data_IF_799101679803
#
_entry.id   IF_799101679803
#
_cell.length_a   1.000
_cell.length_b   1.000
_cell.length_c   1.000
_cell.angle_alpha   90.00
_cell.angle_beta   90.00
_cell.angle_gamma   90.00
#
_symmetry.space_group_name_H-M   'P 1'
#
loop_
_entity.id
_entity.type
_entity.pdbx_description
1 polymer ?
#
# COMPACT_ATOMS: atom_id res chain seq x y z
N UNK A 1 12.18 -12.98 -11.73
CA UNK A 1 11.88 -12.00 -11.15
C UNK A 1 10.58 -11.58 -10.87
N UNK A 2 9.83 -11.69 -9.71
CA UNK A 2 8.61 -10.97 -9.38
C UNK A 2 8.52 -9.73 -8.95
N UNK A 3 7.72 -8.66 -9.16
CA UNK A 3 8.06 -7.41 -8.76
C UNK A 3 6.79 -6.88 -7.96
N UNK A 4 6.89 -6.67 -6.63
CA UNK A 4 5.94 -6.29 -5.70
C UNK A 4 6.03 -5.02 -5.26
N UNK A 5 5.44 -3.75 -5.77
CA UNK A 5 5.38 -2.26 -5.50
C UNK A 5 4.43 -2.71 -4.63
N UNK A 6 4.44 -2.01 -3.42
CA UNK A 6 3.82 -1.13 -2.13
C UNK A 6 3.54 0.01 -1.99
N UNK A 7 2.15 0.21 -2.14
CA UNK A 7 1.99 1.77 -2.52
C UNK A 7 0.69 1.87 -0.70
N UNK A 8 0.45 3.21 -0.78
CA UNK A 8 -0.49 3.53 -0.28
C UNK A 8 -1.20 5.43 -0.28
N UNK A 9 -2.40 5.27 -0.37
CA UNK A 9 -2.75 6.70 -0.64
C UNK A 9 -2.57 7.84 0.38
N UNK A 10 -2.16 6.91 1.48
CA UNK A 10 -2.57 8.01 2.90
C UNK A 10 -1.19 7.33 4.02
N UNK A 11 -0.22 8.27 3.71
CA UNK A 11 0.61 7.37 5.39
C UNK A 11 -0.04 7.30 6.70
N UNK A 12 0.86 6.06 7.24
CA UNK A 12 -0.04 5.85 8.59
C UNK A 12 -0.82 4.76 8.19
N UNK A 13 -0.78 4.21 7.09
CA UNK A 13 -1.50 2.90 6.98
C UNK A 13 -0.55 1.44 7.34
N UNK A 14 0.36 1.16 7.69
CA UNK A 14 1.12 0.47 8.02
C UNK A 14 1.88 0.04 6.95
N UNK A 15 1.74 0.75 5.75
CA UNK A 15 2.79 0.23 4.43
C UNK A 15 3.87 -0.59 4.73
N UNK A 16 4.63 0.21 5.28
CA UNK A 16 5.88 0.02 5.34
C UNK A 16 6.07 -1.00 6.24
N UNK A 17 5.42 -1.30 7.38
CA UNK A 17 4.83 -2.93 8.09
C UNK A 17 4.70 -3.84 7.31
N UNK A 18 3.96 -4.00 6.00
CA UNK A 18 3.12 -4.85 5.50
C UNK A 18 4.47 -5.45 4.68
N UNK A 19 4.87 -4.41 4.22
CA UNK A 19 6.37 -4.25 3.17
C UNK A 19 7.54 -5.07 3.80
N UNK A 20 7.64 -5.06 4.97
CA UNK A 20 8.77 -5.82 5.80
C UNK A 20 8.27 -7.00 6.11
N UNK A 21 7.05 -6.98 6.31
CA UNK A 21 6.86 -8.77 6.90
C UNK A 21 6.73 -9.44 5.92
N UNK A 22 6.12 -9.30 4.78
CA UNK A 22 5.92 -9.93 3.72
C UNK A 22 7.20 -10.05 3.11
N UNK A 23 8.26 -9.61 3.15
CA UNK A 23 9.85 -9.88 2.80
C UNK A 23 10.04 -11.01 3.15
N UNK A 24 9.74 -11.08 4.70
CA UNK A 24 10.29 -11.77 5.84
C UNK A 24 9.43 -13.22 5.65
N UNK A 25 8.22 -13.20 5.40
CA UNK A 25 7.40 -14.37 5.27
C UNK A 25 7.56 -14.91 3.99
N UNK A 26 8.09 -14.58 2.43
CA UNK A 26 8.18 -14.64 1.59
C UNK A 26 9.80 -15.54 1.21
N UNK A 27 10.88 -14.71 2.25
CA UNK A 27 12.17 -15.93 2.49
C UNK A 27 11.90 -16.71 3.37
N UNK A 28 11.22 -16.29 4.21
CA UNK A 28 10.79 -18.03 5.54
C UNK A 28 10.57 -19.01 3.92
N UNK A 29 9.86 -18.86 3.07
CA UNK A 29 9.23 -19.41 2.11
C UNK A 29 10.66 -20.31 1.27
N UNK A 30 11.63 -19.75 1.35
CA UNK A 30 12.51 -20.16 0.41
C UNK A 30 12.71 -18.62 -0.64
N UNK A 31 12.13 -18.28 -1.32
CA UNK A 31 12.34 -17.41 -2.25
C UNK A 31 13.59 -16.91 -2.03
N UNK A 32 14.62 -15.92 -2.71
CA UNK A 32 14.90 -15.05 -2.84
C UNK A 32 14.59 -13.69 -2.92
N UNK A 33 14.43 -12.93 -1.88
CA UNK A 33 13.63 -11.64 -1.68
C UNK A 33 14.84 -10.73 -1.57
N UNK A 34 14.52 -9.57 -1.79
CA UNK A 34 15.29 -8.24 -1.61
C UNK A 34 13.75 -7.28 -1.74
N UNK A 35 14.31 -6.69 -0.41
CA UNK A 35 13.06 -5.21 0.08
C UNK A 35 13.94 -3.93 -0.32
N UNK A 36 13.13 -2.85 -1.05
CA UNK A 36 14.07 -1.98 -1.14
C UNK A 36 12.70 -0.80 -0.63
N UNK A 37 13.50 0.12 -0.39
CA UNK A 37 12.75 1.27 0.74
C UNK A 37 13.01 2.52 -0.52
N UNK A 38 12.04 2.76 -1.11
CA UNK A 38 11.59 3.61 -1.85
C UNK A 38 10.71 4.88 -1.45
N UNK A 39 10.74 4.63 -0.07
CA UNK A 39 10.14 6.00 0.44
C UNK A 39 11.25 7.40 0.83
N UNK A 40 11.66 7.52 -0.11
CA UNK A 40 13.32 8.34 -0.20
C UNK A 40 12.97 9.63 0.50
N UNK A 41 11.74 10.25 0.75
CA UNK A 41 11.32 11.50 1.73
C UNK A 41 11.45 11.05 3.21
N UNK A 42 11.03 9.75 3.89
CA UNK A 42 10.85 9.32 4.95
C UNK A 42 11.34 8.13 5.22
N UNK A 43 12.58 7.85 5.28
CA UNK A 43 12.90 6.31 4.70
C UNK A 43 13.49 5.54 6.26
N UNK A 44 12.20 4.82 6.75
CA UNK A 44 12.15 3.61 7.94
C UNK A 44 12.39 2.66 7.85
N UNK A 45 12.44 2.03 6.77
CA UNK A 45 12.20 0.89 6.72
C UNK A 45 12.82 -0.37 7.18
N UNK A 46 14.37 0.49 7.59
CA UNK A 46 15.66 -0.38 8.51
C UNK A 46 15.24 -0.85 9.78
N UNK A 47 14.68 0.23 9.98
CA UNK A 47 13.91 0.44 11.37
C UNK A 47 13.58 -0.89 11.81
N UNK A 48 12.19 -1.06 10.84
CA UNK A 48 11.27 -2.42 11.09
C UNK A 48 11.78 -3.50 10.72
N UNK A 49 13.05 -3.86 9.70
CA UNK A 49 13.41 -4.79 9.56
C UNK A 49 14.77 -5.26 10.35
N UNK A 50 15.10 -4.69 11.31
CA UNK A 50 16.14 -4.80 12.20
C UNK A 50 17.67 -4.36 11.59
N UNK A 51 17.41 -3.75 10.67
CA UNK A 51 18.50 -3.50 10.11
C UNK A 51 19.80 -2.57 10.22
N UNK A 52 20.89 -2.56 11.14
CA UNK A 52 21.59 -1.35 11.78
C UNK A 52 22.34 -0.53 10.63
N UNK A 53 21.99 0.95 10.95
CA UNK A 53 23.19 1.72 10.22
C UNK A 53 23.44 1.55 8.81
N UNK A 54 22.77 1.94 7.91
CA UNK A 54 22.20 1.68 6.56
C UNK A 54 23.98 2.64 6.28
N UNK A 55 25.13 2.38 5.34
CA UNK A 55 26.46 2.84 5.31
C UNK A 55 26.01 3.36 4.29
N UNK A 56 25.28 2.87 3.04
CA UNK A 56 25.14 3.55 1.65
C UNK A 56 23.59 2.85 1.07
N UNK A 57 22.84 4.02 0.18
CA UNK A 57 21.52 3.41 -0.17
C UNK A 57 21.04 3.90 -1.82
N UNK A 58 19.86 4.07 -1.50
CA UNK A 58 19.48 4.96 -2.87
C UNK A 58 20.14 6.34 -2.57
N UNK A 59 19.73 6.92 -1.61
CA UNK A 59 20.11 8.28 -2.07
C UNK A 59 21.71 8.79 -2.40
N UNK A 60 22.38 7.33 -1.77
CA UNK A 60 23.76 7.41 -1.64
C UNK A 60 24.21 7.50 -3.62
N UNK A 61 23.43 5.86 -4.13
CA UNK A 61 23.35 6.07 -5.44
C UNK A 61 23.47 6.86 -6.53
N UNK A 62 21.99 7.54 -5.92
CA UNK A 62 21.66 8.43 -6.88
C UNK A 62 22.45 9.71 -6.81
N UNK A 63 23.19 10.02 -6.19
CA UNK A 63 24.28 11.69 -5.86
C UNK A 63 25.31 11.54 -6.16
N UNK A 64 25.85 9.69 -6.50
CA UNK A 64 27.01 9.31 -7.20
C UNK A 64 27.05 8.76 -8.16
N UNK A 65 26.85 9.41 -9.25
CA UNK A 65 26.65 8.12 -11.20
C UNK A 65 27.60 7.31 -10.54
N UNK A 66 29.12 7.53 -10.02
CA UNK A 66 30.01 6.08 -10.11
C UNK A 66 30.36 4.97 -9.18
N UNK A 67 28.76 5.10 -8.33
CA UNK A 67 28.67 4.23 -7.45
C UNK A 67 27.97 2.83 -8.12
N UNK A 68 28.64 1.93 -7.54
CA UNK A 68 28.26 0.55 -7.84
C UNK A 68 27.11 0.15 -7.29
N UNK A 69 25.98 -0.22 -8.09
CA UNK A 69 24.62 -0.69 -7.42
C UNK A 69 24.79 -1.72 -6.76
N UNK A 70 25.65 -2.60 -7.14
CA UNK A 70 25.83 -4.08 -6.32
C UNK A 70 25.77 -3.37 -4.45
N UNK A 71 27.00 -2.33 -4.51
CA UNK A 71 27.47 -1.47 -2.81
C UNK A 71 26.21 -1.33 -2.21
N UNK A 72 25.02 -1.32 -2.51
CA UNK A 72 23.64 -0.94 -1.97
C UNK A 72 23.00 -1.65 -1.81
N UNK A 73 22.98 -3.01 -2.56
CA UNK A 73 22.28 -4.19 -1.82
C UNK A 73 23.27 -4.76 -0.52
N UNK A 74 22.43 -4.68 0.40
CA UNK A 74 23.37 -4.93 1.75
C UNK A 74 21.98 -6.73 1.88
N UNK A 75 23.14 -7.79 2.76
CA UNK A 75 22.64 -8.97 3.34
C UNK A 75 21.86 -8.77 4.29
N UNK A 76 20.90 -9.16 4.97
CA UNK A 76 20.53 -9.33 6.24
C UNK A 76 20.82 -10.06 6.79
N UNK A 77 20.08 -10.21 8.49
CA UNK A 77 20.23 -11.27 9.23
C UNK A 77 19.09 -12.18 8.94
N UNK A 78 18.45 -12.49 8.01
CA UNK A 78 17.27 -13.14 7.57
C UNK A 78 17.46 -14.02 6.28
N UNK A 79 18.16 -15.10 5.87
CA UNK A 79 18.15 -15.94 4.88
C UNK A 79 17.48 -15.55 4.10
N UNK A 80 18.16 -15.83 2.99
CA UNK A 80 17.66 -15.16 1.77
C UNK A 80 16.76 -13.90 1.67
N UNK A 81 17.21 -12.86 2.48
CA UNK A 81 16.61 -11.62 2.37
C UNK A 81 17.32 -10.68 1.61
N UNK A 82 17.80 -9.91 1.45
CA UNK A 82 18.66 -8.26 1.11
C UNK A 82 17.64 -7.49 0.93
N UNK A 83 18.32 -6.28 1.37
CA UNK A 83 17.89 -5.16 1.52
C UNK A 83 18.57 -3.78 0.63
N UNK A 84 17.51 -2.90 0.68
CA UNK A 84 18.38 -1.77 -0.35
C UNK A 84 17.72 -0.78 0.35
N UNK A 85 18.90 -0.04 1.13
CA UNK A 85 18.22 0.84 2.34
C UNK A 85 17.78 2.42 1.17
N UNK A 86 16.56 3.28 1.48
CA UNK A 86 16.67 4.40 0.64
C UNK A 86 17.41 5.48 1.08
N UNK A 87 18.67 5.96 2.08
CA UNK A 87 18.81 6.51 2.23
C UNK A 87 18.54 8.30 2.70
N UNK A 88 17.14 8.25 3.53
CA UNK A 88 16.56 9.67 3.20
C UNK A 88 17.04 10.63 4.52
N UNK A 89 18.67 10.80 4.95
CA UNK A 89 19.60 11.11 5.18
C UNK A 89 20.50 12.58 4.27
N UNK A 90 20.40 12.26 2.80
CA UNK A 90 20.59 13.27 1.94
C UNK A 90 19.33 14.00 1.51
N UNK A 91 19.46 15.33 1.60
CA UNK A 91 18.58 16.66 1.26
C UNK A 91 18.51 16.37 -0.18
N UNK A 92 16.82 16.76 -0.70
CA UNK A 92 16.80 16.39 -1.95
C UNK A 92 16.28 15.15 -2.63
N UNK A 93 16.60 13.88 -2.10
CA UNK A 93 16.44 12.57 -2.38
C UNK A 93 14.55 12.27 -2.82
N UNK A 94 14.01 13.35 -2.35
CA UNK A 94 12.50 13.01 -2.48
C UNK A 94 12.06 13.29 -3.93
N UNK A 95 12.74 13.94 -4.76
CA UNK A 95 12.84 14.41 -6.14
C UNK A 95 12.94 13.93 -6.75
N UNK A 96 12.82 12.62 -7.54
CA UNK A 96 14.00 12.34 -8.36
C UNK A 96 13.55 12.71 -10.02
N UNK A 97 14.57 13.08 -10.61
CA UNK A 97 14.86 13.19 -11.73
C UNK A 97 14.34 12.59 -12.77
N UNK A 98 13.27 12.70 -13.44
CA UNK A 98 13.18 11.19 -15.01
C UNK A 98 14.36 10.37 -15.33
N UNK A 99 15.37 10.79 -15.38
CA UNK A 99 16.79 10.48 -15.53
C UNK A 99 17.39 9.18 -14.61
N UNK A 100 16.86 9.76 -13.79
CA UNK A 100 17.45 9.41 -11.98
C UNK A 100 16.20 7.98 -12.09
N UNK A 101 15.49 8.80 -12.13
CA UNK A 101 14.25 7.41 -11.95
C UNK A 101 14.16 6.24 -12.72
N UNK A 102 14.70 6.00 -13.86
CA UNK A 102 14.87 5.28 -14.70
C UNK A 102 16.25 4.69 -14.63
N UNK A 103 17.42 5.18 -14.55
CA UNK A 103 18.31 4.21 -13.93
C UNK A 103 17.71 3.56 -12.84
N UNK A 104 17.49 4.14 -11.57
CA UNK A 104 16.84 2.98 -10.48
C UNK A 104 16.11 2.08 -10.87
N UNK A 105 15.71 2.19 -11.49
CA UNK A 105 14.17 1.37 -12.31
C UNK A 105 14.82 0.42 -13.07
N UNK A 106 16.19 0.56 -14.32
CA UNK A 106 16.30 -0.77 -14.68
C UNK A 106 17.43 -1.99 -13.76
N UNK A 107 18.18 -0.90 -12.73
CA UNK A 107 18.86 -1.38 -11.97
C UNK A 107 18.19 -2.61 -10.96
N UNK A 108 16.97 -1.89 -10.07
CA UNK A 108 16.39 -2.89 -9.65
C UNK A 108 15.84 -4.03 -10.14
N UNK A 109 15.18 -4.09 -11.63
CA UNK A 109 14.82 -4.63 -12.96
C UNK A 109 15.79 -5.78 -12.98
N UNK A 110 17.40 -5.41 -13.07
CA UNK A 110 18.03 -6.04 -13.45
C UNK A 110 18.93 -7.06 -12.06
N UNK A 111 17.91 -7.01 -10.62
CA UNK A 111 18.61 -7.93 -9.47
C UNK A 111 18.41 -9.20 -9.76
N UNK A 112 19.52 -10.07 -9.38
CA UNK A 112 19.29 -11.67 -9.16
C UNK A 112 18.15 -11.74 -8.07
N UNK A 113 17.20 -12.13 -8.12
CA UNK A 113 16.47 -12.18 -6.94
C UNK A 113 14.56 -13.03 -7.44
N UNK A 114 14.17 -13.68 -6.51
CA UNK A 114 12.62 -14.50 -7.22
C UNK A 114 12.01 -13.32 -7.08
N UNK A 115 11.75 -12.37 -5.69
CA UNK A 115 11.09 -11.20 -5.56
C UNK A 115 11.87 -10.15 -5.40
N UNK A 116 11.33 -9.18 -6.19
CA UNK A 116 11.60 -7.46 -5.49
C UNK A 116 10.63 -7.21 -5.05
N UNK A 117 10.55 -6.80 -3.55
CA UNK A 117 9.26 -6.08 -2.90
C UNK A 117 9.84 -4.43 -2.28
N UNK A 118 9.12 -3.43 -3.04
CA UNK A 118 9.29 -1.97 -3.14
C UNK A 118 8.33 -1.45 -2.18
N UNK A 119 9.11 -0.93 -1.35
CA UNK A 119 8.09 -0.03 -0.41
C UNK A 119 8.20 1.11 -0.99
N UNK A 120 6.82 1.83 -1.25
CA UNK A 120 6.87 3.17 -2.05
C UNK A 120 6.44 4.36 -0.60
N UNK A 121 7.36 5.62 -1.38
CA UNK A 121 6.34 6.40 -0.63
C UNK A 121 4.51 6.61 -0.35
N UNK A 122 3.82 7.64 0.47
CA UNK A 122 2.72 7.46 0.66
C UNK A 122 2.62 8.69 -0.80
N UNK A 123 1.30 8.84 -0.73
CA UNK A 123 0.45 9.99 -1.41
C UNK A 123 0.74 8.96 -2.82
N UNK A 124 0.01 10.72 -3.94
CA UNK A 124 -0.11 10.22 -5.86
C UNK A 124 1.17 11.00 -6.59
N UNK A 125 2.71 11.02 -5.18
CA UNK A 125 3.39 11.87 -6.68
C UNK A 125 3.79 10.89 -7.90
N UNK A 126 4.32 11.70 -8.86
CA UNK A 126 4.29 10.89 -10.01
C UNK A 126 5.45 9.80 -10.18
N UNK A 127 6.45 9.70 -9.02
CA UNK A 127 7.71 9.16 -8.95
C UNK A 127 6.82 7.50 -8.67
N UNK A 128 6.30 7.97 -7.57
CA UNK A 128 5.58 6.51 -6.87
C UNK A 128 4.25 5.94 -7.67
N UNK A 129 3.95 6.26 -8.25
CA UNK A 129 3.24 5.71 -9.89
C UNK A 129 3.97 5.21 -10.92
N UNK A 130 5.14 5.70 -10.97
CA UNK A 130 5.67 4.98 -11.59
C UNK A 130 6.54 4.16 -11.22
N UNK A 131 7.04 3.80 -10.00
CA UNK A 131 7.17 2.69 -9.49
C UNK A 131 6.04 1.64 -9.46
N UNK A 132 4.98 1.61 -9.07
CA UNK A 132 3.43 1.05 -8.87
C UNK A 132 3.63 0.65 -10.58
N UNK A 133 3.19 1.20 -11.54
CA UNK A 133 3.19 0.98 -12.68
C UNK A 133 4.52 -0.22 -13.54
N UNK A 134 5.43 -0.31 -12.69
CA UNK A 134 6.52 -1.40 -13.25
C UNK A 134 5.65 -2.79 -13.12
N UNK A 135 4.79 -3.14 -12.35
CA UNK A 135 4.18 -4.34 -12.36
C UNK A 135 2.57 -4.06 -12.31
N UNK A 136 1.76 -5.10 -13.23
CA UNK A 136 0.21 -4.84 -13.38
C UNK A 136 -0.25 -5.18 -11.40
N UNK A 137 0.01 -5.97 -10.94
CA UNK A 137 0.12 -6.24 -9.85
C UNK A 137 0.55 -5.74 -8.58
N UNK A 138 0.60 -4.98 -8.77
CA UNK A 138 0.72 -3.55 -7.35
C UNK A 138 0.01 -3.95 -6.02
N UNK A 139 0.32 -3.53 -5.03
CA UNK A 139 0.17 -4.07 -3.73
C UNK A 139 -0.42 -2.82 -2.95
N UNK A 140 -1.94 -2.40 -2.69
CA UNK A 140 -2.80 -1.39 -2.44
C UNK A 140 -2.64 -1.32 -0.62
N UNK A 141 -2.08 -0.80 0.51
CA UNK A 141 -2.76 -0.86 1.63
C UNK A 141 -3.44 0.59 2.07
N UNK A 142 -4.75 -0.33 2.49
CA UNK A 142 -5.24 1.16 3.18
C UNK A 142 -5.64 0.24 5.06
N UNK A 143 -6.29 1.29 5.60
CA UNK A 143 -6.97 1.46 6.74
C UNK A 143 -8.46 1.25 6.58
N UNK A 144 -9.29 1.05 7.56
CA UNK A 144 -10.71 1.44 7.50
C UNK A 144 -11.49 2.69 8.44
N UNK A 145 -10.76 3.48 7.88
CA UNK A 145 -10.77 5.16 8.01
C UNK A 145 -11.12 5.34 6.83
N UNK A 146 -12.28 6.34 7.23
CA UNK A 146 -12.65 7.10 5.76
C UNK A 146 -11.41 8.19 4.68
N UNK A 147 -11.12 8.99 5.53
CA UNK A 147 -9.75 9.28 4.94
C UNK A 147 -8.79 8.30 4.14
N UNK A 148 -8.59 6.61 4.98
CA UNK A 148 -7.75 6.23 4.09
C UNK A 148 -8.19 5.24 2.93
N UNK A 149 -9.50 5.00 3.47
CA UNK A 149 -10.54 4.36 2.23
C UNK A 149 -10.19 5.26 0.87
N UNK A 150 -10.90 6.59 1.18
CA UNK A 150 -10.96 7.43 -0.17
C UNK A 150 -9.34 8.01 -0.79
N UNK A 151 -8.56 7.49 0.36
CA UNK A 151 -7.11 8.20 -0.21
C UNK A 151 -6.73 7.05 -1.28
N UNK A 152 -7.04 5.88 -1.18
CA UNK A 152 -6.44 4.55 -1.84
C UNK A 152 -7.58 4.49 -2.91
N UNK A 153 -9.00 5.15 -2.66
CA UNK A 153 -9.43 5.54 -4.33
C UNK A 153 -8.92 6.11 -5.48
N UNK A 154 -8.52 7.16 -4.90
CA UNK A 154 -7.50 8.44 -5.51
C UNK A 154 -6.55 7.82 -5.76
N UNK A 155 -5.89 6.97 -5.07
CA UNK A 155 -4.47 6.13 -5.49
C UNK A 155 -4.68 6.02 -6.87
N UNK A 156 -5.44 4.73 -7.01
CA UNK A 156 -5.90 3.67 -8.01
C UNK A 156 -6.43 4.65 -9.41
N UNK A 157 -6.98 5.65 -8.88
CA UNK A 157 -7.53 6.37 -9.83
C UNK A 157 -6.14 7.31 -10.45
N UNK A 158 -5.34 7.54 -9.76
CA UNK A 158 -4.27 8.55 -10.60
C UNK A 158 -3.12 7.65 -11.44
N UNK A 159 -2.96 6.28 -10.19
CA UNK A 159 -2.25 5.12 -11.42
C UNK A 159 -3.05 4.79 -12.67
N UNK A 160 -4.30 4.71 -13.21
CA UNK A 160 -5.49 4.45 -14.28
C UNK A 160 -4.97 5.83 -15.08
N UNK A 161 -4.99 7.06 -14.82
CA UNK A 161 -4.72 8.07 -14.96
C UNK A 161 -2.95 8.24 -15.77
N UNK A 162 -2.48 7.93 -15.00
CA UNK A 162 -0.64 7.24 -15.35
C UNK A 162 -0.32 6.48 -16.45
N UNK A 163 -1.02 5.88 -16.48
CA UNK A 163 -0.96 4.82 -16.99
C UNK A 163 -1.93 4.61 -18.58
N UNK A 164 -2.71 5.51 -18.32
CA UNK A 164 -3.40 6.05 -20.16
C UNK A 164 -2.10 7.38 -20.53
N UNK A 165 -1.53 8.20 -19.65
CA UNK A 165 -0.42 9.38 -20.28
C UNK A 165 0.47 8.58 -20.45
N UNK A 166 1.15 7.77 -19.93
CA UNK A 166 2.33 6.62 -20.40
C UNK A 166 1.98 5.54 -21.42
N UNK A 167 0.86 5.53 -22.03
CA UNK A 167 0.77 4.57 -22.85
C UNK A 167 0.39 5.22 -24.79
N UNK A 168 0.14 6.51 -24.03
CA UNK A 168 0.20 7.60 -25.16
C UNK A 168 1.64 7.98 -25.95
N UNK A 169 1.96 7.79 -27.25
CA UNK A 169 3.04 8.44 -27.79
C UNK A 169 2.80 10.26 -27.70
N UNK A 170 4.20 10.88 -27.71
CA UNK A 170 4.26 11.83 -28.04
C UNK A 170 3.01 12.90 -28.99
N UNK A 171 2.38 13.17 -29.08
CA UNK A 171 1.71 13.93 -30.47
C UNK A 171 0.69 12.92 -30.60
N UNK A 172 0.28 12.36 -30.06
CA UNK A 172 -1.09 11.26 -30.46
C UNK A 172 -1.94 12.18 -30.61
N UNK A 173 -3.11 11.44 -30.95
CA UNK A 173 -4.04 12.20 -31.16
C UNK A 173 -5.01 12.07 -29.81
N UNK A 174 -4.63 10.73 -29.04
CA UNK A 174 -5.34 10.59 -28.00
C UNK A 174 -4.81 11.48 -26.60
N UNK A 175 -3.35 12.02 -26.86
CA UNK A 175 -2.80 12.73 -25.82
C UNK A 175 -3.48 13.55 -25.89
N UNK A 176 -3.16 14.33 -26.83
CA UNK A 176 -4.22 15.89 -27.40
C UNK A 176 -5.74 15.51 -26.39
N UNK A 177 -6.56 15.06 -26.95
CA UNK A 177 -7.58 14.54 -26.35
C UNK A 177 -7.83 14.73 -24.87
N UNK A 178 -6.77 13.69 -24.08
CA UNK A 178 -6.45 13.92 -22.82
C UNK A 178 -6.27 15.22 -22.15
N UNK A 179 -5.41 15.44 -22.96
CA UNK A 179 -5.12 17.48 -22.52
C UNK A 179 -5.90 18.65 -22.88
N UNK A 180 -7.12 18.43 -23.54
CA UNK A 180 -8.07 19.10 -23.82
C UNK A 180 -8.88 19.18 -22.74
N UNK A 181 -9.35 17.63 -22.16
CA UNK A 181 -10.16 17.23 -21.40
C UNK A 181 -9.23 17.67 -19.86
N UNK A 182 -8.33 17.94 -19.20
CA UNK A 182 -7.46 18.04 -18.28
C UNK A 182 -7.31 19.46 -18.11
N UNK A 183 -7.29 20.52 -18.95
CA UNK A 183 -7.73 22.14 -19.10
C UNK A 183 -8.85 22.32 -18.40
N UNK A 184 -9.90 21.78 -18.62
CA UNK A 184 -11.40 21.62 -17.84
C UNK A 184 -11.52 21.31 -16.60
N UNK A 185 -11.25 21.38 -15.39
CA UNK A 185 -10.86 21.34 -14.38
C UNK A 185 -11.69 20.51 -13.91
N UNK A 186 -13.18 21.11 -13.71
CA UNK A 186 -14.89 20.80 -13.71
C UNK A 186 -14.88 19.95 -14.27
N UNK A 187 -14.01 18.90 -15.50
CA UNK A 187 -14.71 17.41 -15.72
C UNK A 187 -13.92 16.40 -15.46
N UNK A 188 -12.64 17.11 -15.01
CA UNK A 188 -11.95 15.88 -14.57
C UNK A 188 -12.29 15.22 -13.23
N UNK A 189 -12.86 16.04 -12.25
CA UNK A 189 -13.76 15.68 -10.97
C UNK A 189 -14.53 14.61 -11.22
N UNK A 190 -15.49 14.81 -12.16
CA UNK A 190 -16.75 14.11 -12.85
C UNK A 190 -16.67 12.99 -13.78
N UNK A 191 -15.57 13.30 -14.14
CA UNK A 191 -15.37 11.66 -15.14
C UNK A 191 -14.96 10.75 -15.01
N UNK A 192 -16.09 9.89 -15.78
CA UNK A 192 -16.04 8.45 -15.88
C UNK A 192 -14.82 7.88 -16.94
N UNK A 193 -13.62 6.90 -16.42
CA UNK A 193 -12.79 6.83 -17.09
C UNK A 193 -13.47 5.74 -18.73
N UNK A 194 -14.48 5.02 -18.11
CA UNK A 194 -15.36 4.55 -18.77
C UNK A 194 -15.35 5.31 -20.47
N UNK A 195 -15.77 6.12 -20.41
CA UNK A 195 -16.12 7.57 -21.24
C UNK A 195 -15.08 7.96 -21.55
N UNK A 196 -14.09 7.72 -20.74
CA UNK A 196 -12.43 8.37 -21.78
C UNK A 196 -12.04 7.31 -22.32
N UNK A 197 -12.33 6.40 -22.30
CA UNK A 197 -11.93 5.09 -23.56
C UNK A 197 -12.37 4.86 -24.49
N UNK A 198 -13.90 5.11 -24.79
CA UNK A 198 -14.37 5.55 -26.08
C UNK A 198 -14.49 6.46 -26.78
N UNK A 199 -14.18 8.12 -25.95
CA UNK A 199 -13.51 9.00 -26.75
C UNK A 199 -12.41 9.00 -27.09
N UNK A 200 -11.02 7.80 -26.31
CA UNK A 200 -10.13 7.37 -27.11
C UNK A 200 -9.86 6.67 -28.50
N UNK A 201 -11.36 5.87 -28.53
CA UNK A 201 -11.71 4.84 -29.25
C UNK A 201 -11.53 5.27 -30.76
N UNK A 202 -12.49 6.70 -30.59
CA UNK A 202 -13.35 7.56 -31.94
C UNK A 202 -11.86 7.94 -32.18
N UNK A 203 -11.07 8.61 -31.54
CA UNK A 203 -10.34 9.49 -32.18
C UNK A 203 -9.07 9.03 -32.28
N UNK A 204 -8.59 7.58 -31.68
CA UNK A 204 -7.43 7.28 -32.37
C UNK A 204 -7.38 5.65 -31.36
N UNK A 205 -7.87 4.84 -32.48
CA UNK A 205 -8.19 3.30 -32.21
C UNK A 205 -6.44 2.67 -31.87
N UNK A 206 -5.58 3.31 -32.72
CA UNK A 206 -4.25 2.47 -32.12
C UNK A 206 -3.96 2.82 -30.58
N UNK A 207 -3.76 4.01 -30.38
CA UNK A 207 -3.36 4.43 -28.87
C UNK A 207 -4.45 3.48 -28.17
N UNK A 208 -6.19 3.53 -28.46
CA UNK A 208 -7.19 2.63 -27.49
C UNK A 208 -6.59 1.33 -27.61
N UNK A 209 -6.42 0.67 -28.28
CA UNK A 209 -5.87 -0.73 -28.32
C UNK A 209 -4.34 -0.85 -27.35
N UNK A 210 -3.34 -0.22 -27.33
CA UNK A 210 -2.43 -0.69 -26.71
C UNK A 210 -2.42 -0.32 -24.80
N UNK A 211 -3.71 0.49 -24.97
CA UNK A 211 -3.77 1.01 -23.83
C UNK A 211 -5.14 0.17 -22.98
N UNK A 212 -5.95 -0.58 -23.98
CA UNK A 212 -6.56 -1.67 -23.46
C UNK A 212 -5.76 -3.28 -23.02
N UNK A 213 -4.79 -3.26 -24.05
CA UNK A 213 -3.68 -4.70 -23.65
C UNK A 213 -2.95 -3.92 -22.05
N UNK A 214 -2.87 -2.74 -21.95
CA UNK A 214 -2.32 -2.61 -20.63
C UNK A 214 -3.07 -2.51 -19.58
N UNK A 215 -4.30 -1.73 -19.75
CA UNK A 215 -5.29 -1.92 -18.85
C UNK A 215 -5.75 -3.61 -17.98
N UNK A 216 -5.98 -4.50 -18.88
CA UNK A 216 -6.13 -6.11 -18.65
C UNK A 216 -5.28 -6.75 -17.82
N UNK A 217 -4.21 -5.93 -17.79
CA UNK A 217 -2.94 -6.82 -16.73
C UNK A 217 -2.81 -5.64 -15.91
N UNK A 218 -3.26 -4.33 -15.45
CA UNK A 218 -3.21 -3.88 -14.85
C UNK A 218 -4.38 -4.57 -13.84
N UNK A 219 -3.83 -5.01 -12.97
CA UNK A 219 -4.86 -5.84 -11.61
C UNK A 219 -4.41 -5.42 -10.53
N UNK A 220 -4.41 -4.42 -9.88
CA UNK A 220 -3.55 -3.99 -8.66
C UNK A 220 -4.65 -4.75 -7.31
N UNK A 221 -4.05 -5.45 -6.53
CA UNK A 221 -4.30 -5.89 -5.22
C UNK A 221 -4.39 -4.88 -4.32
N UNK A 222 -5.41 -5.45 -3.12
CA UNK A 222 -5.98 -4.39 -1.98
C UNK A 222 -5.62 -5.37 -0.75
N UNK A 223 -4.69 -4.73 0.35
CA UNK A 223 -4.57 -4.98 1.79
C UNK A 223 -5.44 -4.14 2.61
N UNK A 224 -5.99 -4.69 3.28
CA UNK A 224 -6.78 -3.91 4.34
C UNK A 224 -6.55 -3.96 5.65
N UNK A 225 -5.35 -2.93 6.24
CA UNK A 225 -5.11 -3.35 7.64
C UNK A 225 -5.68 -2.48 8.39
N UNK A 226 -5.30 -2.96 9.81
CA UNK A 226 -5.57 -2.04 10.88
C UNK A 226 -6.63 -1.61 11.20
N UNK A 227 -7.79 -3.29 10.95
CA UNK A 227 -9.14 -3.37 11.15
C UNK A 227 -9.46 -3.89 12.72
N UNK A 228 -10.19 -3.44 13.48
CA UNK A 228 -10.76 -3.97 14.50
C UNK A 228 -11.82 -4.66 14.65
N UNK A 229 -12.76 -4.03 13.95
CA UNK A 229 -13.91 -5.25 13.67
C UNK A 229 -13.88 -6.33 12.18
N UNK A 230 -14.68 -7.31 12.69
CA UNK A 230 -14.94 -7.97 11.24
C UNK A 230 -15.61 -7.34 10.11
N UNK A 231 -16.47 -6.42 10.56
CA UNK A 231 -17.26 -5.70 9.26
C UNK A 231 -16.34 -4.59 8.95
N UNK A 232 -15.51 -4.29 9.37
CA UNK A 232 -14.41 -3.35 8.67
C UNK A 232 -14.37 -3.57 7.70
N UNK A 233 -13.63 -5.14 6.99
CA UNK A 233 -13.38 -5.40 5.32
C UNK A 233 -14.57 -5.19 4.69
N UNK A 234 -15.93 -4.67 4.88
CA UNK A 234 -16.75 -4.24 4.02
C UNK A 234 -16.47 -3.21 3.24
N UNK A 235 -15.40 -2.42 3.91
CA UNK A 235 -15.00 -1.31 3.31
C UNK A 235 -14.07 -1.18 2.40
N UNK A 236 -13.76 -2.70 2.02
CA UNK A 236 -13.22 -2.98 0.75
C UNK A 236 -13.89 -3.11 -0.71
N UNK A 237 -15.15 -3.49 0.01
CA UNK A 237 -15.75 -3.75 -0.86
C UNK A 237 -16.29 -2.39 -1.53
N UNK A 238 -16.42 -1.13 -1.31
CA UNK A 238 -17.00 -0.11 -1.58
C UNK A 238 -15.56 0.78 -2.42
N UNK A 239 -14.30 0.10 -2.12
CA UNK A 239 -13.49 0.35 -3.03
C UNK A 239 -13.55 0.17 -4.21
N UNK A 240 -13.65 -1.43 -4.29
CA UNK A 240 -13.99 -1.90 -5.81
C UNK A 240 -14.86 -1.69 -6.37
N UNK A 241 -16.18 -1.40 -6.06
CA UNK A 241 -17.12 -1.42 -6.76
C UNK A 241 -16.71 0.17 -7.46
N UNK A 242 -16.11 1.31 -6.42
CA UNK A 242 -15.77 2.54 -7.20
C UNK A 242 -15.18 2.20 -8.22
N UNK A 243 -13.91 1.26 -8.34
CA UNK A 243 -12.78 1.17 -8.83
C UNK A 243 -13.28 0.34 -10.24
N UNK A 244 -14.54 -0.33 -9.99
CA UNK A 244 -15.13 -1.22 -11.17
C UNK A 244 -16.01 0.03 -12.25
N UNK A 245 -16.45 1.14 -11.48
CA UNK A 245 -18.16 1.52 -11.80
C UNK A 245 -17.19 2.79 -12.72
N UNK A 246 -16.28 3.36 -11.65
CA UNK A 246 -15.84 4.62 -12.13
C UNK A 246 -14.46 4.53 -13.02
N UNK A 247 -13.31 3.82 -12.95
CA UNK A 247 -12.34 3.56 -13.23
C UNK A 247 -11.81 2.00 -14.50
N UNK A 248 -13.10 1.21 -14.64
CA UNK A 248 -12.90 -0.09 -15.65
C UNK A 248 -11.70 -0.60 -14.70
N UNK A 249 -11.65 -0.86 -13.37
CA UNK A 249 -10.23 -1.46 -12.94
C UNK A 249 -10.68 -2.69 -11.61
N UNK A 250 -10.74 -3.39 -12.35
CA UNK A 250 -10.43 -5.16 -11.08
C UNK A 250 -9.83 -4.44 -10.11
N UNK A 251 -10.41 -5.11 -8.78
CA UNK A 251 -9.18 -4.82 -7.39
C UNK A 251 -9.44 -6.13 -7.20
N UNK A 252 -8.43 -6.96 -6.83
CA UNK A 252 -8.58 -8.35 -5.87
C UNK A 252 -7.89 -8.06 -4.47
N UNK A 253 -8.79 -8.96 -3.53
CA UNK A 253 -8.22 -8.73 -2.08
C UNK A 253 -7.35 -9.85 -1.60
N UNK A 254 -6.31 -9.41 -1.29
CA UNK A 254 -5.16 -10.32 -0.87
C UNK A 254 -5.01 -10.57 1.05
N UNK A 255 -5.96 -9.28 1.52
CA UNK A 255 -6.39 -10.12 2.99
C UNK A 255 -6.38 -9.07 3.47
N UNK A 256 -6.86 -9.24 5.33
CA UNK A 256 -6.92 -8.27 5.79
C UNK A 256 -6.12 -8.54 7.73
N UNK A 257 -5.48 -7.44 7.39
CA UNK A 257 -4.82 -7.79 8.99
C UNK A 257 -5.29 -6.73 10.46
N UNK A 258 -5.56 -6.92 11.52
CA UNK A 258 -5.76 -6.78 12.33
C UNK A 258 -4.76 -5.62 13.14
N UNK A 259 -5.24 -4.84 14.02
CA UNK A 259 -4.30 -4.10 14.50
C UNK A 259 -4.11 -4.82 15.52
N UNK A 260 -2.87 -4.94 15.86
CA UNK A 260 -2.64 -5.65 16.97
C UNK A 260 -0.98 -4.67 17.91
N UNK A 261 -1.42 -4.71 19.04
CA UNK A 261 -0.22 -3.63 19.92
C UNK A 261 1.15 -4.43 20.01
N UNK A 262 1.51 -5.98 20.06
CA UNK A 262 2.49 -6.61 20.22
C UNK A 262 3.36 -5.86 18.92
N UNK A 263 3.12 -5.24 18.25
CA UNK A 263 3.46 -4.61 16.32
C UNK A 263 4.32 -3.46 16.97
N UNK A 264 4.55 -2.87 17.91
CA UNK A 264 4.40 -1.46 18.74
C UNK A 264 6.06 -1.93 19.08
N UNK A 265 5.75 -3.05 20.62
CA UNK A 265 6.97 -3.56 20.87
C UNK A 265 7.64 -4.38 20.17
N UNK A 266 7.71 -5.49 18.84
CA UNK A 266 8.10 -5.93 17.88
C UNK A 266 9.16 -4.71 17.31
N UNK A 267 8.75 -3.08 17.06
CA UNK A 267 9.03 -1.79 16.24
C UNK A 267 10.22 -1.78 17.27
N UNK A 268 10.18 -1.44 18.72
CA UNK A 268 11.11 -0.98 19.49
C UNK A 268 11.67 -1.59 19.76
N UNK A 269 11.69 -3.02 19.44
CA UNK A 269 13.04 -3.70 19.52
C UNK A 269 14.06 -4.11 18.29
N UNK A 270 13.44 -3.60 17.71
CA UNK A 270 13.58 -3.44 15.74
C UNK A 270 14.07 -4.64 15.27
N UNK A 271 12.92 -5.48 15.25
CA UNK A 271 12.42 -6.77 14.66
C UNK A 271 11.13 -6.95 14.15
N UNK A 272 11.01 -7.62 12.97
CA UNK A 272 9.46 -7.84 12.47
C UNK A 272 8.62 -8.82 13.35
N UNK A 273 7.40 -8.06 13.50
CA UNK A 273 6.51 -9.29 14.01
C UNK A 273 6.51 -10.61 13.99
N UNK A 274 6.70 -11.04 12.68
CA UNK A 274 6.84 -11.93 12.35
C UNK A 274 8.00 -12.69 13.13
N UNK A 275 8.99 -12.03 13.39
CA UNK A 275 10.29 -13.07 14.12
C UNK A 275 10.06 -13.07 15.72
N UNK A 276 9.44 -11.74 16.29
CA UNK A 276 9.10 -11.48 17.58
C UNK A 276 7.90 -12.37 17.99
N UNK A 277 6.79 -12.60 17.36
CA UNK A 277 5.76 -13.21 17.92
C UNK A 277 4.81 -13.74 16.18
N UNK A 278 5.86 -15.06 16.19
CA UNK A 278 5.25 -15.61 14.84
C UNK A 278 3.76 -16.26 14.53
N UNK A 279 3.38 -16.40 16.08
CA UNK A 279 1.84 -17.43 16.19
C UNK A 279 0.69 -15.59 16.39
N UNK A 280 1.31 -14.42 16.26
CA UNK A 280 0.23 -13.47 16.49
C UNK A 280 -1.15 -13.63 15.20
N UNK A 281 -1.74 -12.77 15.89
CA UNK A 281 -3.02 -13.42 14.46
C UNK A 281 -2.91 -12.04 13.40
N UNK A 282 -1.80 -11.13 13.74
CA UNK A 282 -1.34 -10.37 12.48
C UNK A 282 0.14 -11.14 11.46
N UNK A 283 0.80 -11.86 12.23
CA UNK A 283 2.03 -12.74 11.74
C UNK A 283 1.18 -14.02 11.09
N UNK A 284 0.06 -14.51 11.07
CA UNK A 284 -0.96 -15.28 10.26
C UNK A 284 -1.29 -14.94 9.50
N UNK A 285 -1.81 -13.73 9.52
CA UNK A 285 -2.65 -13.04 8.32
C UNK A 285 -1.67 -12.65 7.16
N UNK A 286 -0.09 -12.28 7.74
CA UNK A 286 1.02 -12.23 6.52
C UNK A 286 1.08 -12.89 6.17
N UNK A 287 1.45 -14.68 6.57
CA UNK A 287 1.52 -15.62 6.00
C UNK A 287 1.02 -16.25 5.17
N UNK A 288 -0.35 -16.08 5.72
CA UNK A 288 -1.81 -16.41 4.45
C UNK A 288 -1.39 -15.57 3.19
N UNK A 289 -0.94 -13.97 3.41
CA UNK A 289 -0.90 -12.99 2.29
C UNK A 289 -0.20 -13.86 1.30
N UNK A 290 1.17 -13.39 1.91
CA UNK A 290 2.53 -13.80 1.61
C UNK A 290 2.24 -16.00 0.62
N UNK A 291 1.25 -16.84 0.99
CA UNK A 291 0.43 -17.62 0.53
C UNK A 291 0.00 -17.65 -0.43
N UNK A 292 -1.01 -16.94 -0.59
CA UNK A 292 -1.83 -16.09 -1.87
C UNK A 292 -0.92 -15.99 -3.15
N UNK A 293 0.31 -15.12 -2.81
CA UNK A 293 1.21 -14.44 -3.78
C UNK A 293 1.93 -15.45 -4.11
N UNK A 294 2.39 -16.31 -3.74
CA UNK A 294 3.35 -17.34 -3.59
C UNK A 294 2.31 -18.17 -4.85
N UNK A 295 0.70 -18.52 -4.91
CA UNK A 295 0.04 -20.02 -5.31
C UNK A 295 -0.55 -18.79 -6.60
N UNK A 296 -0.50 -17.44 -6.57
CA UNK A 296 -0.71 -16.41 -7.94
C UNK A 296 0.99 -16.38 -8.61
N UNK A 297 1.67 -17.36 -8.51
CA UNK A 297 2.82 -17.21 -9.38
C UNK A 297 2.73 -18.37 -10.92
N UNK A 298 1.49 -18.48 -11.08
CA UNK A 298 1.28 -19.83 -11.76
C UNK A 298 0.27 -19.01 -13.18
N UNK A 299 -0.35 -18.10 -13.03
CA UNK A 299 -1.48 -17.25 -13.72
C UNK A 299 -0.99 -15.78 -13.77
N UNK A 300 -0.52 -15.80 -15.37
CA UNK A 300 -0.01 -14.58 -16.19
C UNK A 300 -1.24 -14.58 -17.07
N UNK A 301 -2.69 -15.66 -16.49
CA UNK A 301 -3.56 -15.25 -17.39
C UNK A 301 -4.88 -14.36 -16.58
N UNK A 302 -5.57 -14.09 -17.34
CA UNK A 302 -6.84 -13.15 -17.02
C UNK A 302 -7.61 -13.96 -16.14
N UNK A 303 -7.57 -13.64 -14.86
CA UNK A 303 -8.29 -14.65 -13.72
C UNK A 303 -9.73 -14.15 -14.15
N UNK A 304 -10.67 -15.02 -13.59
CA UNK A 304 -12.43 -15.15 -14.26
C UNK A 304 -12.68 -14.08 -13.23
N UNK A 305 -13.77 -12.98 -13.67
CA UNK A 305 -14.70 -12.51 -12.37
C UNK A 305 -14.77 -12.99 -11.25
N UNK A 306 -15.03 -14.16 -11.11
CA UNK A 306 -15.29 -15.08 -10.01
C UNK A 306 -14.40 -15.06 -9.07
N UNK A 307 -12.93 -15.27 -9.50
CA UNK A 307 -12.04 -15.35 -8.74
C UNK A 307 -11.39 -14.10 -7.83
N UNK A 308 -12.14 -12.84 -8.61
CA UNK A 308 -11.92 -11.48 -7.89
C UNK A 308 -13.44 -11.61 -6.68
N UNK A 309 -14.59 -12.05 -7.38
CA UNK A 309 -15.57 -11.85 -6.26
C UNK A 309 -15.28 -12.78 -4.88
N UNK A 310 -14.76 -13.92 -4.99
CA UNK A 310 -14.30 -14.70 -4.15
C UNK A 310 -13.30 -14.09 -3.52
N UNK A 311 -12.48 -13.83 -3.97
CA UNK A 311 -11.14 -13.03 -2.63
C UNK A 311 -11.62 -11.98 -1.93
N UNK A 312 -12.51 -11.37 -1.88
CA UNK A 312 -13.22 -10.31 -1.09
C UNK A 312 -14.12 -11.09 -0.05
N UNK A 313 -14.94 -12.59 -0.71
CA UNK A 313 -15.75 -13.65 -0.08
C UNK A 313 -14.72 -13.79 1.31
N UNK A 314 -13.84 -14.17 0.90
CA UNK A 314 -12.53 -15.05 1.40
C UNK A 314 -12.29 -14.21 2.77
N UNK A 315 -11.90 -12.70 2.37
CA UNK A 315 -11.23 -11.88 2.96
C UNK A 315 -12.18 -11.48 4.35
N UNK A 316 -13.90 -11.78 4.31
CA UNK A 316 -14.49 -10.99 4.89
C UNK A 316 -15.03 -12.61 5.72
N UNK A 317 -14.62 -14.09 5.19
CA UNK A 317 -14.61 -14.46 6.64
C UNK A 317 -13.75 -14.81 7.18
N UNK A 318 -12.18 -14.16 6.99
CA UNK A 318 -11.03 -14.45 7.27
C UNK A 318 -10.79 -13.43 8.60
N UNK A 319 -12.05 -11.83 8.18
CA UNK A 319 -11.97 -11.55 9.47
C UNK A 319 -12.88 -11.91 10.54
N UNK A 320 -13.68 -12.71 10.50
CA UNK A 320 -14.78 -13.57 11.08
C UNK A 320 -13.78 -14.27 12.03
N UNK A 321 -12.70 -14.95 11.13
CA UNK A 321 -12.03 -16.25 11.71
C UNK A 321 -11.02 -15.55 12.71
N UNK A 322 -10.42 -14.17 12.24
CA UNK A 322 -9.12 -13.87 12.90
C UNK A 322 -9.59 -12.44 14.22
N UNK A 323 -10.99 -12.40 14.06
CA UNK A 323 -11.22 -12.10 15.24
C UNK A 323 -11.86 -12.93 16.33
N UNK A 324 -12.20 -14.02 16.03
CA UNK A 324 -12.74 -15.01 16.97
C UNK A 324 -11.21 -15.45 17.84
N UNK A 325 -10.22 -15.35 17.18
CA UNK A 325 -8.82 -15.94 17.36
C UNK A 325 -8.34 -15.24 18.34
N UNK A 326 -8.29 -13.99 18.15
CA UNK A 326 -8.36 -12.90 18.82
C UNK A 326 -8.79 -12.41 20.51
N UNK A 327 -10.54 -12.61 20.00
CA UNK A 327 -10.90 -12.93 21.18
C UNK A 327 -11.23 -14.09 22.01
N UNK A 328 -10.58 -15.50 21.68
CA UNK A 328 -10.20 -16.55 22.48
C UNK A 328 -8.81 -16.32 22.80
N UNK A 329 -7.59 -15.53 22.66
CA UNK A 329 -6.67 -15.08 23.10
C UNK A 329 -6.79 -14.44 24.43
N UNK A 330 -7.48 -13.17 24.13
CA UNK A 330 -8.28 -12.24 25.24
C UNK A 330 -9.02 -13.03 26.48
N UNK A 331 -9.66 -14.21 26.61
CA UNK A 331 -10.14 -14.88 27.25
C UNK A 331 -8.68 -16.03 28.00
N UNK A 332 -8.59 -16.60 27.19
CA UNK A 332 -7.32 -17.15 28.00
C UNK A 332 -6.67 -16.31 28.87
N UNK A 333 -6.25 -15.12 28.66
CA UNK A 333 -5.56 -14.22 29.37
C UNK A 333 -6.52 -13.60 30.76
N UNK A 334 -7.64 -13.86 30.72
CA UNK A 334 -8.61 -13.85 31.45
C UNK A 334 -8.67 -14.68 32.57
N UNK A 335 -8.37 -15.67 32.23
CA UNK A 335 -8.83 -17.35 32.79
C UNK A 335 -7.56 -17.41 33.30
N UNK A 336 -6.43 -17.03 32.90
CA UNK A 336 -5.07 -17.52 33.51
C UNK A 336 -4.24 -16.45 34.36
N UNK A 337 -5.21 -15.70 34.84
CA UNK A 337 -5.34 -14.02 35.74
C UNK A 337 -3.65 -13.20 35.55
N UNK A 338 -3.84 -13.32 33.74
CA UNK A 338 -2.55 -12.77 33.50
C UNK A 338 -3.45 -11.21 33.35
N UNK A 339 -4.54 -11.13 32.52
CA UNK A 339 -5.50 -9.89 32.42
C UNK A 339 -6.56 -10.23 33.52
N UNK A 340 -6.55 -9.09 34.62
CA UNK A 340 -7.44 -9.18 35.76
C UNK A 340 -8.81 -8.76 35.23
N UNK A 341 -9.93 -9.17 35.52
CA UNK A 341 -11.64 -8.18 35.10
C UNK A 341 -10.87 -6.63 35.93
N UNK A 342 -10.46 -6.60 36.77
CA UNK A 342 -9.79 -5.25 37.15
C UNK A 342 -9.34 -4.48 36.08
N UNK A 343 -8.09 -4.79 35.39
CA UNK A 343 -7.39 -4.41 34.31
C UNK A 343 -8.17 -4.00 33.50
N UNK A 344 -8.95 -5.10 32.69
CA UNK A 344 -10.31 -4.55 31.86
C UNK A 344 -11.15 -3.70 32.29
N UNK A 345 -11.69 -3.40 33.57
CA UNK A 345 -12.32 -2.13 33.31
C UNK A 345 -12.11 -1.05 33.50
N UNK A 346 -10.55 -1.02 34.16
CA UNK A 346 -9.82 0.43 33.98
C UNK A 346 -9.25 0.63 32.49
N UNK A 347 -9.30 -0.46 31.51
CA UNK A 347 -8.82 0.10 30.20
C UNK A 347 -10.01 0.65 29.74
N UNK A 348 -11.17 -0.19 29.88
CA UNK A 348 -12.45 0.39 29.27
C UNK A 348 -13.04 1.90 30.47
N UNK A 349 -12.60 1.81 31.39
CA UNK A 349 -12.81 3.23 31.71
C UNK A 349 -12.18 4.35 31.57
N UNK A 350 -10.51 4.31 30.83
CA UNK A 350 -9.65 4.90 30.00
C UNK A 350 -10.01 5.49 28.69
N UNK A 351 -10.37 4.51 28.24
CA UNK A 351 -11.42 4.54 26.74
C UNK A 351 -12.26 5.24 26.65
N UNK A 352 -13.50 4.83 27.68
CA UNK A 352 -14.31 5.82 27.98
C UNK A 352 -14.28 7.15 28.32
N UNK A 353 -13.23 7.71 29.34
CA UNK A 353 -12.59 8.93 29.44
C UNK A 353 -11.76 9.92 28.19
N UNK A 354 -11.65 9.14 27.60
CA UNK A 354 -10.54 9.09 26.04
C UNK A 354 -11.42 9.74 25.29
N UNK A 355 -12.65 8.87 24.73
CA UNK A 355 -13.46 9.15 24.13
C UNK A 355 -14.35 10.78 24.51
N UNK A 356 -14.79 10.65 25.64
CA UNK A 356 -15.10 11.86 26.29
C UNK A 356 -14.37 12.77 26.56
N UNK A 357 -12.90 13.22 25.97
CA UNK A 357 -12.34 14.18 25.84
C UNK A 357 -12.61 14.71 24.38
N UNK A 358 -12.44 13.48 23.39
CA UNK A 358 -11.90 13.73 22.19
C UNK A 358 -13.56 14.38 21.46
N UNK A 359 -14.37 13.59 22.54
CA UNK A 359 -15.94 14.78 22.13
C UNK A 359 -16.00 16.01 22.54
N UNK A 360 -15.88 16.08 23.53
CA UNK A 360 -15.20 17.52 23.51
C UNK A 360 -14.86 18.25 23.08
N UNK A 361 -13.33 18.17 22.39
CA UNK A 361 -12.50 18.68 21.36
C UNK A 361 -13.31 18.89 20.09
N UNK A 362 -13.85 18.02 19.90
CA UNK A 362 -14.34 17.92 18.81
C UNK A 362 -16.01 19.02 18.46
N UNK A 363 -16.61 19.11 19.50
CA UNK A 363 -17.43 20.02 19.60
C UNK A 363 -17.21 21.29 19.62
N UNK A 364 -15.41 21.89 20.32
CA UNK A 364 -15.26 23.01 20.82
C UNK A 364 -14.48 23.46 19.35
N UNK A 365 -13.98 22.16 18.09
CA UNK A 365 -13.93 22.60 16.92
C UNK A 365 -14.47 23.35 16.08
N UNK A 366 -15.97 22.29 16.07
CA UNK A 366 -17.32 22.68 15.62
C UNK A 366 -17.55 24.00 15.95
N UNK A 367 -17.78 24.31 17.18
CA UNK A 367 -18.35 25.88 17.85
C UNK A 367 -17.02 26.75 17.14
N UNK A 368 -15.97 26.65 17.19
CA UNK A 368 -14.92 27.64 16.69
C UNK A 368 -14.91 27.86 15.02
N UNK A 369 -15.22 26.61 14.20
CA UNK A 369 -15.54 26.39 12.62
C UNK A 369 -16.40 27.25 12.79
N UNK A 370 -18.13 27.64 12.90
CA UNK A 370 -19.13 27.93 13.52
C UNK A 370 -19.00 29.48 13.31
N UNK A 371 -18.38 29.91 14.38
CA UNK A 371 -17.82 31.10 14.73
C UNK A 371 -16.91 31.93 13.43
N UNK A 372 -16.29 31.10 12.93
CA UNK A 372 -15.19 31.51 11.80
C UNK A 372 -16.13 31.60 10.55
N UNK A 373 -17.07 30.30 10.15
CA UNK A 373 -17.84 30.71 9.07
C UNK A 373 -18.66 32.23 9.30
N UNK A 374 -19.21 32.46 10.24
CA UNK A 374 -20.08 33.58 10.66
C UNK A 374 -19.43 34.95 10.91
N UNK A 375 -18.15 34.20 11.27
CA UNK A 375 -17.46 35.70 10.45
C UNK A 375 -16.80 35.94 8.87
N UNK A 376 -17.16 35.54 8.53
CA UNK A 376 -16.96 35.43 6.73
C UNK A 376 -15.97 34.83 6.43
N UNK A 377 -15.02 34.24 7.40
CA UNK A 377 -14.01 32.99 6.80
C UNK A 377 -14.33 31.93 6.04
N UNK A 378 -14.51 31.79 4.61
CA UNK A 378 -14.72 31.02 3.63
C UNK A 378 -13.74 29.87 3.59
N UNK A 379 -13.92 28.83 4.29
CA UNK A 379 -12.70 27.17 3.97
C UNK A 379 -12.25 27.03 2.68
#
# INVERSE_FOLDING_TARGET
MRILPIASGKGGVGKSLVAANLAVALAQAGKRVVLADLDLGASNLHLIIGYRAPKAGIGTFLADPRTDFAHVVADTDIPNLRFIPGDGEIPGSANLKPSQKNALARRLLGLDADVLIMDLGAGTHQSILDFFLLSGQGIVVTAPTVTATLNAYLFLKNAVFRLMYSSFPKGSRALDYMEKIRKDSSSLQKLYVPKLLEGIKEVDPASWKKLRDRMVLFRPRLIMNMIDDPKDAERAQKIRRSCAEYLDLQLEHLGIIYRDSMQDVALQARLPILLYKPQSVLSQAIYRIADKLMQSEEDDAPLAERTIEDSFQEAGLEAEVDFEAKMGYVEELLHSGTLTTGDLIETVKTQQFEISQLRKENLFLKSTLTKAISRGFRP
#
